data_IF_928597114231
#
_entry.id   IF_928597114231
#
_cell.length_a   1.000
_cell.length_b   1.000
_cell.length_c   1.000
_cell.angle_alpha   90.00
_cell.angle_beta   90.00
_cell.angle_gamma   90.00
#
_symmetry.space_group_name_H-M   'P 1'
#
loop_
_entity.id
_entity.type
_entity.pdbx_description
1 polymer ?
#
# COMPACT_ATOMS: atom_id res chain seq x y z
N UNK A 1 14.27 -40.02 -1.82
CA UNK A 1 13.49 -39.94 -3.02
C UNK A 1 12.17 -39.69 -2.54
N UNK A 2 11.51 -39.42 -1.45
CA UNK A 2 10.10 -38.78 -0.72
C UNK A 2 10.14 -37.32 -1.50
N UNK A 3 11.03 -36.63 -1.21
CA UNK A 3 11.26 -34.87 -1.12
C UNK A 3 11.01 -34.40 -2.82
N UNK A 4 11.39 -35.80 -3.67
CA UNK A 4 11.58 -35.09 -4.92
C UNK A 4 9.68 -35.58 -5.54
N UNK A 5 9.04 -36.04 -5.30
CA UNK A 5 7.69 -36.50 -5.49
C UNK A 5 6.61 -35.30 -4.62
N UNK A 6 7.18 -35.21 -3.55
CA UNK A 6 6.19 -33.86 -2.98
C UNK A 6 6.42 -32.34 -3.83
N UNK A 7 7.90 -32.38 -4.35
CA UNK A 7 8.09 -31.30 -4.97
C UNK A 7 7.29 -31.25 -6.69
N UNK A 8 7.39 -32.37 -7.28
CA UNK A 8 6.61 -32.29 -8.20
C UNK A 8 4.91 -32.47 -8.22
N UNK A 9 4.74 -32.65 -7.06
CA UNK A 9 3.19 -32.62 -6.74
C UNK A 9 2.84 -31.69 -6.40
N UNK A 10 3.66 -30.57 -5.41
CA UNK A 10 3.66 -29.24 -5.40
C UNK A 10 3.99 -28.50 -6.98
N UNK A 11 4.61 -28.53 -7.55
CA UNK A 11 4.33 -28.14 -8.79
C UNK A 11 2.94 -28.29 -9.91
N UNK A 12 2.27 -29.43 -9.41
CA UNK A 12 1.05 -30.09 -10.49
C UNK A 12 0.04 -29.22 -9.93
N UNK A 13 0.03 -29.35 -8.17
CA UNK A 13 -1.10 -28.35 -7.94
C UNK A 13 -0.98 -26.50 -7.89
N UNK A 14 0.25 -26.24 -8.17
CA UNK A 14 0.35 -25.15 -8.78
C UNK A 14 -0.20 -24.91 -10.40
N UNK A 15 0.26 -25.93 -11.24
CA UNK A 15 -0.24 -25.56 -12.46
C UNK A 15 -2.08 -25.71 -12.68
N UNK A 16 -2.78 -26.75 -11.24
CA UNK A 16 -3.94 -26.67 -11.61
C UNK A 16 -4.59 -25.22 -10.74
N UNK A 17 -3.73 -24.46 -10.21
CA UNK A 17 -4.07 -23.44 -9.44
C UNK A 17 -4.36 -22.44 -10.54
N UNK A 18 -3.44 -22.57 -11.35
CA UNK A 18 -2.75 -21.43 -12.73
C UNK A 18 -4.41 -21.67 -13.57
N UNK A 19 -4.74 -23.03 -13.40
CA UNK A 19 -5.56 -23.31 -14.61
C UNK A 19 -7.24 -22.67 -14.11
N UNK A 20 -7.17 -23.10 -12.57
CA UNK A 20 -8.63 -22.26 -12.69
C UNK A 20 -8.84 -20.77 -11.86
N UNK A 21 -7.59 -20.20 -11.75
CA UNK A 21 -7.30 -18.73 -12.29
C UNK A 21 -7.65 -17.82 -13.35
N UNK A 22 -7.43 -18.64 -14.16
CA UNK A 22 -7.42 -18.58 -15.52
C UNK A 22 -9.25 -18.62 -16.26
N UNK A 23 -9.44 -19.41 -14.98
CA UNK A 23 -11.54 -19.87 -15.81
C UNK A 23 -12.37 -18.72 -14.70
N UNK A 24 -11.02 -17.82 -13.48
CA UNK A 24 -12.03 -16.97 -13.05
C UNK A 24 -12.28 -17.83 -11.25
N UNK A 25 -11.92 -18.93 -11.14
CA UNK A 25 -12.51 -19.98 -9.70
C UNK A 25 -11.42 -19.51 -8.86
N UNK A 26 -11.40 -18.87 -8.53
CA UNK A 26 -10.89 -17.44 -7.36
C UNK A 26 -10.58 -19.08 -6.13
N UNK A 27 -11.42 -19.19 -5.80
CA UNK A 27 -11.54 -19.83 -4.73
C UNK A 27 -11.44 -21.36 -4.96
N UNK A 28 -11.43 -21.95 -5.97
CA UNK A 28 -10.52 -23.60 -6.10
C UNK A 28 -8.97 -23.25 -6.39
N UNK A 29 -8.96 -21.94 -6.79
CA UNK A 29 -7.36 -21.56 -6.81
C UNK A 29 -6.68 -21.81 -5.86
N UNK A 30 -7.22 -20.89 -5.04
CA UNK A 30 -6.84 -20.23 -3.51
C UNK A 30 -6.51 -21.73 -2.67
N UNK A 31 -7.40 -22.74 -3.29
CA UNK A 31 -7.21 -24.22 -2.27
C UNK A 31 -6.21 -24.80 -2.73
N UNK A 32 -6.61 -24.90 -4.39
CA UNK A 32 -4.94 -25.95 -4.68
C UNK A 32 -3.41 -25.24 -4.49
N UNK A 33 -3.50 -23.65 -4.41
CA UNK A 33 -2.38 -23.23 -4.06
C UNK A 33 -2.06 -23.18 -2.20
N UNK A 34 -2.86 -23.18 -1.67
CA UNK A 34 -2.85 -23.83 -0.16
C UNK A 34 -2.47 -25.33 0.04
N UNK A 35 -2.59 -26.52 -0.68
CA UNK A 35 -2.19 -27.44 -0.45
C UNK A 35 -1.12 -27.30 -0.99
N UNK A 36 -0.65 -26.98 -2.51
CA UNK A 36 0.81 -26.78 -2.87
C UNK A 36 1.92 -26.55 -1.61
N UNK A 37 1.45 -25.19 -1.01
CA UNK A 37 2.40 -24.72 0.20
C UNK A 37 2.43 -25.40 0.87
N UNK A 38 1.48 -26.36 1.53
CA UNK A 38 1.79 -27.41 2.23
C UNK A 38 2.88 -28.58 2.24
N UNK A 39 3.17 -28.47 0.79
CA UNK A 39 4.20 -29.84 0.13
C UNK A 39 5.44 -29.02 0.16
N UNK A 40 5.91 -27.58 -0.17
CA UNK A 40 6.62 -26.84 -0.90
C UNK A 40 6.04 -25.38 -0.01
N UNK A 41 6.38 -25.06 1.23
CA UNK A 41 6.58 -23.80 1.98
C UNK A 41 7.75 -22.86 1.26
N UNK A 42 8.90 -23.44 0.52
CA UNK A 42 9.83 -22.34 0.72
C UNK A 42 10.03 -21.39 -1.00
N UNK A 43 8.92 -21.98 -1.42
CA UNK A 43 8.43 -21.14 -2.77
C UNK A 43 7.43 -20.01 -2.95
N UNK A 44 8.64 -18.99 -2.79
CA UNK A 44 7.99 -17.84 -3.04
C UNK A 44 7.04 -17.57 -4.66
N UNK A 45 6.75 -18.43 -5.51
CA UNK A 45 5.69 -18.44 -6.21
C UNK A 45 4.37 -18.85 -6.15
N UNK A 46 4.50 -19.67 -5.07
CA UNK A 46 2.97 -20.12 -4.55
C UNK A 46 2.43 -19.31 -3.69
N UNK A 47 3.12 -18.56 -2.88
CA UNK A 47 2.59 -17.76 -2.10
C UNK A 47 2.57 -16.26 -3.05
N UNK A 48 2.72 -15.91 -3.82
CA UNK A 48 2.44 -14.76 -5.04
C UNK A 48 1.71 -15.24 -5.23
N UNK A 49 1.52 -16.07 -5.96
CA UNK A 49 0.43 -16.95 -7.07
C UNK A 49 -0.87 -16.76 -6.12
N UNK A 50 -1.00 -17.43 -5.06
CA UNK A 50 -2.21 -17.37 -3.75
C UNK A 50 -2.45 -15.94 -3.74
N UNK A 51 -1.23 -14.92 -3.25
CA UNK A 51 -2.02 -13.54 -2.85
C UNK A 51 -2.56 -12.86 -4.43
N UNK A 52 -2.35 -13.21 -5.48
CA UNK A 52 -3.40 -12.41 -6.81
C UNK A 52 -4.50 -13.02 -6.86
N UNK A 53 -4.72 -14.45 -6.14
CA UNK A 53 -6.10 -15.01 -6.13
C UNK A 53 -6.59 -14.27 -4.78
N UNK A 54 -6.31 -13.90 -3.71
CA UNK A 54 -6.82 -12.90 -2.71
C UNK A 54 -7.08 -11.93 -3.07
N UNK A 55 -6.51 -11.08 -4.12
CA UNK A 55 -6.71 -9.36 -4.51
C UNK A 55 -8.18 -9.49 -5.58
N UNK A 56 -7.95 -10.38 -6.15
CA UNK A 56 -9.13 -10.95 -6.79
C UNK A 56 -10.53 -11.21 -6.10
N UNK A 57 -10.14 -11.89 -5.46
CA UNK A 57 -11.52 -11.97 -4.48
C UNK A 57 -11.70 -10.82 -3.10
N UNK A 58 -10.98 -9.32 -3.40
CA UNK A 58 -10.80 -8.73 -2.82
C UNK A 58 -10.34 -8.84 -1.10
N UNK A 59 -9.66 -9.87 -0.97
CA UNK A 59 -9.14 -10.35 0.76
C UNK A 59 -7.82 -9.39 0.74
N UNK A 60 -7.45 -8.38 0.52
CA UNK A 60 -6.13 -7.21 0.34
C UNK A 60 -5.35 -7.84 1.93
N UNK A 61 -6.03 -7.80 2.79
CA UNK A 61 -4.79 -8.37 3.92
C UNK A 61 -4.22 -9.70 4.06
N UNK A 62 -5.14 -10.45 3.70
CA UNK A 62 -4.30 -11.66 2.98
C UNK A 62 -3.46 -11.75 2.11
N UNK A 63 -3.90 -11.10 0.68
CA UNK A 63 -2.82 -11.18 -0.03
C UNK A 63 -1.88 -9.96 0.86
N UNK A 64 -1.57 -9.06 1.24
CA UNK A 64 -0.23 -8.35 1.47
C UNK A 64 -0.12 -9.67 2.33
N UNK A 65 -0.08 -10.42 3.56
CA UNK A 65 0.36 -11.19 3.89
C UNK A 65 1.25 -12.09 3.31
N UNK A 66 0.63 -12.41 2.24
CA UNK A 66 1.03 -13.78 1.16
C UNK A 66 2.76 -13.04 0.50
N UNK A 67 1.74 -11.94 0.03
CA UNK A 67 3.06 -10.88 -1.35
C UNK A 67 4.65 -10.63 -0.33
N UNK A 68 3.85 -10.53 1.15
CA UNK A 68 5.18 -10.11 2.15
C UNK A 68 6.05 -11.69 2.28
N UNK A 69 5.62 -12.36 2.68
CA UNK A 69 6.19 -13.65 2.34
C UNK A 69 6.60 -14.44 1.39
N UNK A 70 6.18 -14.15 -0.02
CA UNK A 70 6.75 -14.25 -1.32
C UNK A 70 8.10 -13.37 -1.54
N UNK A 71 8.41 -11.83 -0.73
CA UNK A 71 8.95 -11.25 -1.31
C UNK A 71 10.64 -11.59 -0.52
N UNK A 72 10.04 -11.90 1.07
CA UNK A 72 10.58 -12.74 1.92
C UNK A 72 11.61 -14.34 1.79
N UNK A 73 10.82 -14.92 1.16
CA UNK A 73 11.69 -16.24 0.44
C UNK A 73 12.55 -15.85 -1.49
N UNK A 74 11.94 -14.69 -2.26
CA UNK A 74 12.39 -14.40 -3.16
C UNK A 74 12.27 -12.71 -3.29
N UNK A 75 13.16 -12.09 -2.87
CA UNK A 75 13.55 -10.71 -3.21
C UNK A 75 13.50 -10.22 -4.56
N UNK A 76 13.87 -11.31 -5.49
CA UNK A 76 13.93 -10.57 -7.31
C UNK A 76 12.84 -10.60 -7.30
N UNK A 77 11.38 -11.57 -6.83
CA UNK A 77 10.48 -11.15 -7.47
C UNK A 77 9.76 -10.12 -7.65
N UNK A 78 9.49 -9.30 -9.00
CA UNK A 78 8.74 -7.69 -9.11
C UNK A 78 7.20 -8.31 -8.84
N UNK A 79 6.91 -9.31 -9.44
CA UNK A 79 5.46 -9.85 -9.28
C UNK A 79 5.02 -9.46 -7.84
N UNK A 80 5.86 -10.31 -6.85
CA UNK A 80 5.40 -10.13 -5.45
C UNK A 80 5.77 -9.14 -4.79
N UNK A 81 6.42 -7.95 -5.10
CA UNK A 81 6.45 -6.91 -5.10
C UNK A 81 5.28 -5.89 -5.54
N UNK A 82 5.24 -6.17 -6.70
CA UNK A 82 3.46 -5.29 -7.02
C UNK A 82 2.46 -5.81 -6.89
N UNK A 83 2.09 -7.04 -6.12
CA UNK A 83 1.22 -7.66 -5.24
C UNK A 83 0.97 -6.85 -4.10
N UNK A 84 1.94 -7.15 -3.28
CA UNK A 84 2.06 -6.07 -2.20
C UNK A 84 1.95 -5.06 -2.46
N UNK A 85 2.50 -3.94 -3.30
CA UNK A 85 1.82 -2.66 -3.45
C UNK A 85 0.14 -2.49 -3.67
N UNK A 86 0.13 -3.24 -4.42
CA UNK A 86 -1.10 -3.37 -4.95
C UNK A 86 -2.20 -3.30 -3.69
N UNK A 87 -1.94 -4.37 -2.74
CA UNK A 87 -2.63 -5.04 -1.53
C UNK A 87 -2.74 -3.72 -0.32
N UNK A 88 -1.67 -3.06 -0.37
CA UNK A 88 -1.31 -1.85 1.02
C UNK A 88 -2.30 -0.85 0.41
N UNK A 89 -1.85 -0.58 -1.12
CA UNK A 89 -2.82 0.50 -1.51
C UNK A 89 -4.19 0.33 -0.98
N UNK A 90 -4.71 -0.53 -1.88
CA UNK A 90 -6.30 -1.00 -1.30
C UNK A 90 -6.30 -1.02 0.25
N UNK A 91 -5.39 -1.59 1.07
CA UNK A 91 -5.85 -0.97 2.39
C UNK A 91 -5.24 0.22 3.04
N UNK A 92 -5.04 1.50 2.26
CA UNK A 92 -5.02 2.44 2.29
C UNK A 92 -3.32 3.08 3.52
N UNK A 93 -2.67 1.77 3.03
CA UNK A 93 -0.96 1.84 3.89
C UNK A 93 -0.55 2.37 2.86
N UNK A 94 -0.65 3.88 2.51
CA UNK A 94 0.00 4.35 1.39
C UNK A 94 1.91 3.87 1.66
N UNK A 95 2.33 5.00 2.61
CA UNK A 95 3.51 4.66 2.59
C UNK A 95 4.46 3.53 2.03
N UNK A 96 4.15 2.09 2.85
CA UNK A 96 3.97 0.67 2.87
C UNK A 96 4.27 -0.13 1.22
N UNK A 97 2.85 0.85 0.67
CA UNK A 97 2.73 0.88 -1.06
C UNK A 97 4.08 1.58 -1.96
N UNK A 98 3.90 2.73 -1.39
CA UNK A 98 4.87 3.40 -2.70
C UNK A 98 6.13 2.47 -1.97
N UNK A 99 7.00 1.95 -1.33
CA UNK A 99 8.01 1.54 -1.06
C UNK A 99 8.04 0.05 -2.03
N UNK A 100 6.87 -0.67 -1.81
CA UNK A 100 7.07 -1.79 -2.59
C UNK A 100 7.06 -2.00 -3.85
N UNK A 101 6.60 -0.91 -4.19
CA UNK A 101 6.42 -0.57 -5.88
C UNK A 101 7.53 0.06 -6.27
N UNK A 102 8.47 0.70 -5.54
CA UNK A 102 9.61 0.87 -5.82
C UNK A 102 10.27 -0.28 -5.65
N UNK A 103 10.45 -0.99 -4.92
CA UNK A 103 11.32 -2.29 -5.10
C UNK A 103 10.80 -3.42 -6.26
N UNK A 104 9.48 -3.03 -6.73
CA UNK A 104 9.32 -3.88 -7.80
C UNK A 104 9.88 -3.26 -9.37
N UNK A 105 9.81 -2.04 -9.28
CA UNK A 105 10.69 -1.26 -10.15
C UNK A 105 12.15 -1.67 -10.13
N UNK A 106 13.06 -1.75 -8.86
CA UNK A 106 14.54 -2.21 -8.77
C UNK A 106 14.54 -3.95 -9.21
N UNK A 107 13.77 -4.40 -9.38
CA UNK A 107 13.67 -5.55 -9.36
C UNK A 107 14.33 -5.96 -11.22
N UNK A 108 13.37 -5.23 -11.83
CA UNK A 108 13.51 -5.12 -13.15
C UNK A 108 14.73 -4.79 -14.22
N UNK A 109 15.58 -5.46 -14.83
CA UNK A 109 16.51 -4.96 -15.66
C UNK A 109 16.87 -3.65 -16.07
N UNK A 110 18.42 -3.08 -15.69
CA UNK A 110 18.47 -1.51 -16.05
C UNK A 110 18.79 -1.45 -17.61
N UNK A 111 18.93 -2.53 -18.37
CA UNK A 111 18.64 -2.06 -19.74
C UNK A 111 18.69 -3.59 -20.54
N UNK A 112 18.19 -3.59 -21.96
CA UNK A 112 17.96 -4.74 -22.66
C UNK A 112 16.36 -5.40 -22.09
N UNK A 113 15.34 -4.08 -21.84
CA UNK A 113 14.16 -4.77 -21.51
C UNK A 113 13.38 -5.66 -22.58
N UNK A 114 12.93 -6.49 -22.60
CA UNK A 114 12.07 -7.17 -23.32
C UNK A 114 10.58 -6.22 -23.50
N UNK A 115 9.54 -6.29 -24.52
CA UNK A 115 8.49 -5.86 -24.89
C UNK A 115 7.37 -6.29 -23.10
N UNK A 116 7.51 -7.54 -22.65
CA UNK A 116 6.83 -7.88 -21.59
C UNK A 116 7.24 -7.40 -20.52
N UNK A 117 8.10 -7.32 -20.02
CA UNK A 117 9.13 -6.21 -19.20
C UNK A 117 8.79 -4.61 -19.21
N UNK A 118 9.07 -4.48 -20.28
CA UNK A 118 8.36 -2.85 -20.52
C UNK A 118 7.00 -2.90 -20.20
N UNK A 119 6.21 -3.74 -20.19
CA UNK A 119 4.83 -3.52 -20.07
C UNK A 119 4.24 -3.65 -18.74
N UNK A 120 5.74 -4.53 -17.43
CA UNK A 120 5.51 -4.70 -16.39
C UNK A 120 5.94 -3.50 -15.73
N UNK A 121 7.07 -3.20 -16.17
CA UNK A 121 7.16 -1.71 -15.62
C UNK A 121 6.40 -0.58 -15.83
N UNK A 122 5.82 -0.29 -16.88
CA UNK A 122 4.28 0.59 -17.05
C UNK A 122 3.46 0.72 -16.10
N UNK A 123 3.36 -0.65 -16.06
CA UNK A 123 2.19 -1.29 -14.82
C UNK A 123 2.61 -0.64 -12.96
N UNK A 124 3.79 -0.86 -12.81
CA UNK A 124 4.60 -0.97 -11.89
C UNK A 124 4.78 0.68 -11.48
N UNK A 125 4.92 1.42 -12.42
CA UNK A 125 5.31 2.99 -12.26
C UNK A 125 3.57 3.56 -12.34
N UNK A 126 2.75 2.56 -12.79
CA UNK A 126 1.45 3.15 -12.58
C UNK A 126 0.85 3.06 -11.65
N UNK A 127 1.21 1.85 -10.52
CA UNK A 127 0.82 1.49 -9.70
C UNK A 127 1.78 2.86 -8.54
N UNK A 128 2.55 3.01 -8.88
CA UNK A 128 3.39 3.92 -7.85
C UNK A 128 2.84 5.35 -7.65
N UNK A 129 2.55 5.72 -8.95
CA UNK A 129 1.87 7.13 -9.25
C UNK A 129 0.68 7.05 -8.36
N UNK A 130 -0.14 5.91 -8.56
CA UNK A 130 -1.31 6.04 -7.34
C UNK A 130 -1.04 6.00 -6.20
N UNK A 131 -0.08 5.01 -5.70
CA UNK A 131 0.03 5.35 -4.32
C UNK A 131 0.95 6.68 -3.61
N UNK A 132 1.40 7.36 -4.51
CA UNK A 132 2.13 8.35 -4.07
C UNK A 132 1.14 9.78 -4.09
N UNK A 133 0.01 9.61 -4.65
CA UNK A 133 -1.48 10.77 -4.97
C UNK A 133 -1.77 9.79 -3.93
N UNK A 134 -2.24 8.76 -3.16
CA UNK A 134 -2.84 8.43 -2.01
C UNK A 134 -2.14 9.20 -1.03
N UNK A 135 -0.66 8.84 -0.81
CA UNK A 135 0.21 9.41 0.28
C UNK A 135 0.16 10.92 0.28
N UNK A 136 0.31 11.75 -0.74
CA UNK A 136 0.41 12.93 -1.00
C UNK A 136 -1.51 13.20 -0.46
N UNK A 137 -2.11 12.94 -0.54
CA UNK A 137 -3.81 13.37 0.00
C UNK A 137 -3.87 12.93 1.21
N UNK A 138 -3.64 12.21 1.51
CA UNK A 138 -3.24 11.93 3.38
C UNK A 138 -1.92 13.11 3.95
N UNK A 139 -1.11 13.33 3.59
CA UNK A 139 -0.21 14.35 4.52
C UNK A 139 -1.07 15.47 4.34
N UNK A 140 -1.67 15.95 3.07
CA UNK A 140 -2.32 17.27 3.29
C UNK A 140 -3.33 17.35 4.76
N UNK A 141 -4.05 16.08 4.62
CA UNK A 141 -4.87 15.56 5.76
C UNK A 141 -4.69 15.78 7.31
N UNK A 142 -3.23 15.39 7.73
CA UNK A 142 -2.61 15.19 8.80
C UNK A 142 -1.95 16.86 8.95
N UNK A 143 -1.72 17.31 7.89
CA UNK A 143 -1.04 18.86 8.05
C UNK A 143 -2.48 19.94 8.09
N UNK A 144 -3.41 19.73 7.56
CA UNK A 144 -4.84 20.39 8.36
C UNK A 144 -5.07 20.28 9.63
N UNK A 145 -5.16 18.87 10.02
CA UNK A 145 -5.19 18.29 11.22
C UNK A 145 -4.39 19.07 12.34
N UNK A 146 -3.19 18.98 12.10
CA UNK A 146 -2.15 19.55 13.14
C UNK A 146 -2.11 21.11 13.46
N UNK A 147 -2.77 21.62 11.97
CA UNK A 147 -3.13 23.12 11.87
C UNK A 147 -4.12 23.49 13.08
N UNK A 148 -5.53 22.62 12.93
CA UNK A 148 -6.62 22.72 13.82
C UNK A 148 -6.30 21.96 15.38
N UNK A 149 -5.32 21.45 15.55
CA UNK A 149 -4.60 21.11 16.99
C UNK A 149 -3.83 22.38 17.23
N UNK A 150 -3.31 23.20 16.88
CA UNK A 150 -1.98 24.27 17.34
C UNK A 150 -3.44 25.27 17.17
N UNK A 151 -4.23 25.86 16.68
CA UNK A 151 -5.36 26.65 16.66
C UNK A 151 -6.21 26.69 17.95
N UNK A 152 -6.48 25.54 18.50
CA UNK A 152 -7.75 25.32 19.33
C UNK A 152 -6.27 24.98 20.82
N UNK A 153 -4.99 25.08 20.98
CA UNK A 153 -4.04 24.91 21.87
C UNK A 153 -3.49 26.73 21.99
N UNK A 154 -3.60 27.40 21.25
CA UNK A 154 -3.35 28.93 20.99
C UNK A 154 -5.07 29.53 21.76
N UNK A 155 -5.68 28.99 21.52
CA UNK A 155 -6.98 29.61 21.75
C UNK A 155 -7.40 29.31 23.55
N UNK A 156 -6.37 27.77 23.76
CA UNK A 156 -6.45 27.97 25.84
C UNK A 156 -5.82 28.74 25.85
N UNK A 157 -4.70 28.95 25.69
CA UNK A 157 -3.48 29.88 26.61
C UNK A 157 -4.03 31.12 26.25
N UNK A 158 -4.71 32.07 25.72
CA UNK A 158 -5.38 33.02 26.03
C UNK A 158 -6.30 33.26 26.77
N UNK A 159 -7.44 32.08 27.35
CA UNK A 159 -8.31 32.38 28.11
C UNK A 159 -7.94 31.56 29.47
N UNK A 160 -6.66 31.30 29.80
CA UNK A 160 -5.96 31.09 31.25
C UNK A 160 -5.64 32.59 31.45
N UNK A 161 -5.79 33.71 31.47
CA UNK A 161 -5.29 34.67 32.14
C UNK A 161 -5.78 35.72 32.48
N UNK A 162 -6.38 35.05 33.47
CA UNK A 162 -7.51 36.32 34.52
C UNK A 162 -6.47 37.78 34.23
N UNK A 163 -6.78 38.50 34.29
CA UNK A 163 -6.11 40.25 33.98
C UNK A 163 -5.14 40.80 32.78
N UNK A 164 -5.87 41.16 32.13
CA UNK A 164 -5.91 42.62 31.53
C UNK A 164 -6.88 42.85 30.41
N UNK A 165 -7.84 42.91 30.97
CA UNK A 165 -8.87 44.25 30.27
C UNK A 165 -8.04 45.28 29.39
N UNK A 166 -7.12 45.60 29.38
CA UNK A 166 -6.06 46.52 28.64
C UNK A 166 -5.96 45.97 26.94
N UNK A 167 -6.07 44.98 26.85
CA UNK A 167 -5.29 44.20 25.48
C UNK A 167 -6.52 44.07 24.79
N UNK A 168 -7.53 44.28 24.75
CA UNK A 168 -8.73 43.80 24.17
C UNK A 168 -9.48 44.88 23.92
N UNK A 169 -9.14 46.37 24.56
CA UNK A 169 -9.55 47.55 24.49
C UNK A 169 -8.45 48.19 23.09
N UNK A 170 -7.44 47.59 22.64
CA UNK A 170 -6.20 48.16 22.21
C UNK A 170 -6.39 47.44 20.70
N UNK A 171 -7.08 46.12 20.56
CA UNK A 171 -7.05 45.68 19.62
C UNK A 171 -8.53 46.16 18.66
N UNK A 172 -9.66 46.82 19.68
CA UNK A 172 -10.83 47.38 18.97
C UNK A 172 -10.15 48.63 18.25
N UNK A 173 -9.54 49.66 18.76
CA UNK A 173 -9.08 50.82 17.98
C UNK A 173 -7.99 50.55 16.46
N UNK A 174 -7.39 49.17 16.51
CA UNK A 174 -6.37 49.39 15.49
C UNK A 174 -7.67 48.89 14.27
N UNK A 175 -8.37 48.18 14.47
CA UNK A 175 -9.33 47.43 13.89
C UNK A 175 -10.73 48.20 13.01
N UNK A 176 -10.85 49.62 13.00
CA UNK A 176 -11.82 50.35 13.03
C UNK A 176 -11.13 52.04 12.23
N UNK A 177 -10.81 52.35 11.65
CA UNK A 177 -10.26 53.78 10.93
C UNK A 177 -11.86 55.20 11.67
N UNK A 178 -11.23 56.16 11.95
CA UNK A 178 -11.99 56.97 12.80
C UNK A 178 -13.22 58.08 12.13
N UNK A 179 -13.80 57.59 10.79
CA UNK A 179 -14.70 58.11 9.80
C UNK A 179 -15.98 58.40 9.67
N UNK A 180 -16.57 57.52 10.96
CA UNK A 180 -17.84 57.00 10.85
C UNK A 180 -18.22 57.07 12.26
N UNK A 181 -17.91 58.12 12.92
CA UNK A 181 -18.69 59.33 14.18
C UNK A 181 -18.47 60.33 13.89
N UNK A 182 -19.36 61.26 12.69
CA UNK A 182 -20.31 62.01 12.78
C UNK A 182 -21.23 62.01 11.48
#
# INVERSE_FOLDING_TARGET
>A
MASDDHKTRAEQLKADGNALYVRNDFSAARSKYTQAIKLDDSNAVLYSNRAATYIALKQYLDAAKDARKAVDLDSKNGKAWARLGKSTYELHLHELSVDAWKKALETLPAAGLSTQEEQLKRHFEEGLKLAETGLAAVKDRSDFSDGVKSMKQLKRTETGAEGNLNVILLAVLVLFPPECVQ
#
